data_IF_752812944367
#
_entry.id   IF_752812944367
#
_cell.length_a   1.000
_cell.length_b   1.000
_cell.length_c   1.000
_cell.angle_alpha   90.00
_cell.angle_beta   90.00
_cell.angle_gamma   90.00
#
_symmetry.space_group_name_H-M   'P 1'
#
loop_
_entity.id
_entity.type
_entity.pdbx_description
1 polymer ?
#
# COMPACT_ATOMS: atom_id res chain seq x y z
N UNK A 1 4.26 -13.08 23.32
CA UNK A 1 5.08 -13.12 21.84
C UNK A 1 4.73 -12.36 21.00
N UNK A 2 4.76 -11.19 20.49
CA UNK A 2 4.21 -10.68 19.61
C UNK A 2 4.43 -11.41 18.34
N UNK A 3 3.76 -11.31 17.22
CA UNK A 3 4.14 -12.22 16.16
C UNK A 3 5.53 -11.20 15.09
N UNK A 4 6.32 -11.63 14.57
CA UNK A 4 7.05 -10.32 13.80
C UNK A 4 6.21 -10.14 12.50
N UNK A 5 6.84 -8.70 12.52
CA UNK A 5 5.86 -7.99 11.07
C UNK A 5 6.28 -8.56 9.77
N UNK A 6 5.53 -8.63 8.56
CA UNK A 6 6.33 -8.90 7.61
C UNK A 6 7.04 -8.37 7.19
N UNK A 7 8.27 -8.97 6.57
CA UNK A 7 9.00 -8.37 5.38
C UNK A 7 9.13 -7.43 4.17
N UNK A 8 8.85 -6.81 3.44
CA UNK A 8 8.92 -6.38 2.55
C UNK A 8 9.51 -8.17 1.44
N UNK A 9 8.98 -8.22 -0.03
CA UNK A 9 9.32 -8.75 -0.46
C UNK A 9 9.98 -8.09 -2.13
N UNK A 10 11.39 -8.25 -1.71
CA UNK A 10 12.81 -7.45 -2.93
C UNK A 10 12.38 -8.69 -4.29
N UNK A 11 11.98 -9.81 -4.33
CA UNK A 11 12.19 -10.59 -5.67
C UNK A 11 10.61 -10.46 -6.30
N UNK A 12 9.53 -9.23 -5.82
CA UNK A 12 8.20 -8.87 -6.74
C UNK A 12 9.45 -7.19 -7.53
N UNK A 13 8.50 -7.48 -8.89
CA UNK A 13 8.69 -6.18 -9.27
C UNK A 13 7.60 -5.26 -8.06
N UNK A 14 8.14 -3.86 -8.72
CA UNK A 14 7.46 -3.25 -7.63
C UNK A 14 6.22 -2.60 -8.62
N UNK A 15 6.40 -2.05 -10.08
CA UNK A 15 5.02 -2.09 -10.50
C UNK A 15 5.03 -3.09 -11.47
N UNK A 16 3.98 -4.43 -12.06
CA UNK A 16 3.72 -4.86 -12.50
C UNK A 16 3.46 -4.59 -14.24
N UNK A 17 4.14 -3.91 -14.86
CA UNK A 17 4.05 -3.01 -16.32
C UNK A 17 3.45 -3.95 -17.24
N UNK A 18 3.14 -5.53 -17.58
CA UNK A 18 2.95 -6.13 -18.20
C UNK A 18 1.78 -6.79 -17.53
N UNK A 19 0.87 -6.38 -16.84
CA UNK A 19 -0.55 -6.67 -16.46
C UNK A 19 -1.42 -6.45 -17.37
N UNK A 20 -2.34 -7.08 -17.70
CA UNK A 20 -3.48 -6.84 -18.42
C UNK A 20 -4.34 -5.65 -17.99
N UNK A 21 -4.45 -4.74 -16.30
CA UNK A 21 -4.93 -3.83 -15.49
C UNK A 21 -3.77 -2.58 -15.91
N UNK A 22 -2.54 -2.47 -16.41
CA UNK A 22 -1.84 -1.90 -16.20
C UNK A 22 -1.68 -1.07 -17.53
N UNK A 23 -1.68 -2.28 -18.36
CA UNK A 23 -1.43 -2.22 -20.04
C UNK A 23 -2.55 -1.48 -20.56
N UNK A 24 -3.82 -1.76 -20.23
CA UNK A 24 -5.46 -1.04 -20.49
C UNK A 24 -5.03 0.19 -19.97
N UNK A 25 -4.69 0.44 -18.96
CA UNK A 25 -4.61 2.06 -17.98
C UNK A 25 -3.64 2.62 -19.23
N UNK A 26 -2.54 2.14 -19.26
CA UNK A 26 -1.63 2.69 -19.95
C UNK A 26 -2.38 3.37 -21.46
N UNK A 27 -2.56 2.45 -22.36
CA UNK A 27 -3.21 2.52 -23.73
C UNK A 27 -4.23 3.41 -23.65
N UNK A 28 -5.42 3.70 -22.69
CA UNK A 28 -6.36 4.45 -22.84
C UNK A 28 -5.62 6.09 -21.85
N UNK A 29 -4.99 6.15 -21.96
CA UNK A 29 -4.03 7.27 -21.79
C UNK A 29 -4.56 7.84 -20.13
N UNK A 30 -4.87 6.86 -19.09
CA UNK A 30 -5.58 7.12 -17.97
C UNK A 30 -4.79 6.62 -16.96
N UNK A 31 -3.44 6.11 -16.87
CA UNK A 31 -2.17 5.48 -15.81
C UNK A 31 -2.05 6.84 -15.13
N UNK A 32 -1.49 7.93 -15.44
CA UNK A 32 -1.11 9.14 -14.61
C UNK A 32 -2.11 9.89 -13.85
N UNK A 33 -3.53 9.88 -14.41
CA UNK A 33 -4.35 10.10 -13.61
C UNK A 33 -5.19 9.28 -12.39
N UNK A 34 -5.36 7.86 -12.49
CA UNK A 34 -5.15 7.22 -11.86
C UNK A 34 -4.21 6.98 -10.45
N UNK A 35 -2.96 7.06 -10.65
CA UNK A 35 -1.62 6.82 -9.59
C UNK A 35 -2.16 8.24 -9.27
N UNK A 36 -2.40 9.34 -9.62
CA UNK A 36 -3.05 11.10 -9.01
C UNK A 36 -3.51 10.83 -8.13
N UNK A 37 -5.01 10.02 -8.42
CA UNK A 37 -5.92 9.98 -7.83
C UNK A 37 -5.11 8.65 -6.28
N UNK A 38 -4.70 7.83 -6.64
CA UNK A 38 -4.24 7.04 -5.71
C UNK A 38 -3.29 7.09 -4.54
N UNK A 39 -2.37 8.44 -4.93
CA UNK A 39 -1.73 9.01 -3.93
C UNK A 39 -2.35 9.94 -2.86
N UNK A 40 -3.92 10.45 -3.77
CA UNK A 40 -4.29 10.80 -2.38
C UNK A 40 -4.79 10.39 -1.61
N UNK A 41 -5.31 9.02 -2.39
CA UNK A 41 -6.62 7.89 -1.35
C UNK A 41 -5.30 7.01 -0.37
N UNK A 42 -4.15 7.00 -1.00
CA UNK A 42 -3.01 6.63 -0.31
C UNK A 42 -2.90 7.29 1.39
N UNK A 43 -2.68 8.59 0.87
CA UNK A 43 -2.37 9.58 2.25
C UNK A 43 -3.01 9.51 3.06
N UNK A 44 -4.71 9.18 2.39
CA UNK A 44 -5.53 9.11 3.44
C UNK A 44 -5.87 8.41 4.42
N UNK A 45 -5.25 6.85 3.92
CA UNK A 45 -5.06 5.35 4.64
C UNK A 45 -3.73 5.44 5.63
N UNK A 46 -2.99 6.74 4.86
CA UNK A 46 -1.45 6.53 6.12
C UNK A 46 -2.31 7.51 7.23
N UNK A 47 -2.97 8.44 6.91
CA UNK A 47 -3.53 9.28 8.21
C UNK A 47 -4.61 9.04 8.92
N UNK A 48 -5.01 7.47 8.55
CA UNK A 48 -6.02 6.75 9.43
C UNK A 48 -4.78 5.76 10.25
N UNK A 49 -3.84 5.29 9.90
CA UNK A 49 -2.89 4.58 10.56
C UNK A 49 -2.23 5.08 11.43
N UNK A 50 -1.74 6.76 11.08
CA UNK A 50 -0.92 7.47 12.07
C UNK A 50 -1.76 7.78 13.29
N UNK A 51 -3.96 8.04 13.02
CA UNK A 51 -4.45 8.53 13.85
C UNK A 51 -4.35 7.21 15.30
N UNK A 52 -4.16 5.25 14.92
CA UNK A 52 -4.27 4.23 15.31
C UNK A 52 -2.66 4.20 16.49
N UNK A 53 -2.21 4.77 16.49
CA UNK A 53 -0.53 4.83 17.08
C UNK A 53 -1.02 5.60 18.48
N UNK A 54 -2.02 6.01 18.51
CA UNK A 54 -2.52 7.27 19.58
C UNK A 54 -3.30 6.65 20.44
N UNK A 55 -3.76 5.41 20.00
CA UNK A 55 -5.11 4.41 20.47
C UNK A 55 -4.92 2.86 20.72
N UNK A 56 -5.76 2.42 21.43
CA UNK A 56 -5.59 1.30 22.24
C UNK A 56 -6.81 0.43 20.95
N UNK A 57 -6.31 -0.86 21.32
CA UNK A 57 -6.96 -1.88 20.15
C UNK A 57 -8.42 -1.67 20.55
N UNK A 58 -8.80 -1.20 21.50
CA UNK A 58 -10.27 -1.61 22.18
C UNK A 58 -11.11 -0.34 21.16
N UNK A 59 -10.19 0.41 20.69
CA UNK A 59 -10.42 1.80 20.40
C UNK A 59 -11.15 1.87 18.57
N UNK A 60 -10.16 0.59 17.92
CA UNK A 60 -9.90 -0.03 16.68
C UNK A 60 -11.37 -0.44 15.91
N UNK A 61 -12.14 -0.55 16.78
CA UNK A 61 -13.44 -1.60 16.63
C UNK A 61 -13.84 -1.69 15.09
N UNK A 62 -14.35 -0.37 14.94
CA UNK A 62 -14.74 0.13 12.97
C UNK A 62 -13.78 0.20 12.37
N UNK A 63 -12.81 0.55 12.37
CA UNK A 63 -11.43 0.63 11.45
C UNK A 63 -10.37 0.21 11.89
N UNK A 64 -10.14 -1.19 12.16
CA UNK A 64 -9.05 -1.70 12.56
C UNK A 64 -7.34 -1.66 11.73
N UNK A 65 -6.54 -1.39 11.91
CA UNK A 65 -4.98 -1.91 10.90
C UNK A 65 -5.33 -2.27 9.58
N UNK A 66 -5.97 -3.84 9.75
CA UNK A 66 -5.74 -4.47 8.79
C UNK A 66 -6.85 -4.32 8.08
N UNK A 67 -8.16 -3.51 8.09
CA UNK A 67 -8.90 -2.83 7.49
C UNK A 67 -8.29 -1.64 6.72
N UNK A 68 -7.61 -1.21 6.85
CA UNK A 68 -6.70 0.07 6.05
C UNK A 68 -5.86 -0.25 5.03
N UNK A 69 -4.89 -1.78 5.62
CA UNK A 69 -4.29 -2.88 4.52
C UNK A 69 -5.10 -2.92 3.79
N UNK A 70 -5.92 -3.87 3.56
CA UNK A 70 -6.92 -4.17 3.00
C UNK A 70 -7.01 -2.91 1.97
N UNK A 71 -7.45 -2.09 2.23
CA UNK A 71 -7.96 -0.75 1.39
C UNK A 71 -6.76 -0.44 0.56
N UNK A 72 -5.64 -0.53 1.01
CA UNK A 72 -4.17 -0.05 0.26
C UNK A 72 -3.80 -1.13 -0.35
N UNK A 73 -4.10 -2.85 -0.21
CA UNK A 73 -3.86 -3.67 -1.29
C UNK A 73 -4.97 -3.40 -2.34
N UNK A 74 -5.99 -3.11 -1.92
CA UNK A 74 -7.34 -3.37 -3.04
C UNK A 74 -6.84 -1.70 -4.23
N UNK A 75 -6.38 -0.89 -3.59
CA UNK A 75 -5.68 0.30 -4.27
C UNK A 75 -4.11 -0.26 -5.12
N UNK A 76 -3.16 -0.96 -4.05
CA UNK A 76 -2.15 -1.16 -5.29
C UNK A 76 -2.73 -2.41 -6.02
N UNK A 77 -3.73 -3.51 -6.40
CA UNK A 77 -3.69 -3.96 -7.29
C UNK A 77 -4.31 -3.45 -8.32
N UNK A 78 -5.25 -2.39 -8.11
CA UNK A 78 -6.12 -1.66 -9.56
C UNK A 78 -4.83 -1.37 -10.20
N UNK A 79 -3.70 -0.92 -9.24
CA UNK A 79 -2.40 0.18 -10.55
C UNK A 79 -1.01 -0.67 -10.76
N UNK A 80 -1.25 -2.35 -10.44
CA UNK A 80 0.05 -3.36 -10.43
C UNK A 80 1.22 -2.88 -9.63
N UNK A 81 0.93 -2.34 -8.40
CA UNK A 81 2.27 -1.99 -7.36
C UNK A 81 1.94 -2.87 -6.60
N UNK A 82 2.44 -4.08 -7.53
CA UNK A 82 3.10 -5.67 -6.73
C UNK A 82 3.62 -5.54 -5.48
N UNK A 83 4.95 -4.77 -5.10
CA UNK A 83 5.09 -5.47 -4.05
C UNK A 83 4.42 -4.71 -2.69
N UNK A 84 3.87 -3.42 -3.02
CA UNK A 84 3.03 -2.79 -1.71
C UNK A 84 2.15 -3.45 -1.63
N UNK A 85 1.04 -4.03 -2.82
CA UNK A 85 0.26 -4.88 -2.84
C UNK A 85 0.54 -6.43 -1.89
N UNK A 86 1.42 -7.26 -2.34
CA UNK A 86 1.98 -8.26 -1.57
C UNK A 86 2.21 -7.74 -0.15
N UNK A 87 2.75 -6.61 0.64
CA UNK A 87 3.32 -6.22 1.90
C UNK A 87 1.65 -6.13 2.52
N UNK A 88 1.21 -5.16 2.21
CA UNK A 88 -0.64 -4.71 2.37
C UNK A 88 -1.54 -6.05 2.96
N UNK A 89 -1.44 -7.21 1.96
CA UNK A 89 -1.49 -8.07 2.33
C UNK A 89 -1.46 -9.28 2.98
N UNK A 90 0.13 -9.11 3.95
CA UNK A 90 1.00 -9.32 4.68
C UNK A 90 0.50 -8.77 5.93
N UNK A 91 0.28 -7.93 5.85
CA UNK A 91 -0.13 -6.69 7.16
C UNK A 91 -1.57 -7.45 7.24
N UNK A 92 -2.27 -6.85 6.61
CA UNK A 92 -3.72 -7.49 6.52
C UNK A 92 -4.10 -9.09 6.93
N UNK A 93 -2.95 -9.72 6.95
CA UNK A 93 -3.42 -11.60 7.44
C UNK A 93 -3.00 -11.48 8.95
N UNK A 94 -1.96 -10.16 9.23
CA UNK A 94 -1.80 -10.44 10.87
C UNK A 94 -3.39 -10.49 11.66
N UNK A 95 -4.28 -9.93 10.91
CA UNK A 95 -5.63 -9.39 11.77
C UNK A 95 -5.53 -8.53 12.74
N UNK A 96 -5.98 -9.83 13.80
CA UNK A 96 -6.44 -8.90 15.39
C UNK A 96 -4.75 -8.76 16.07
N UNK A 97 -3.82 -9.92 15.86
CA UNK A 97 -2.04 -9.53 15.90
C UNK A 97 -1.70 -8.24 16.11
N UNK A 98 -2.11 -7.56 14.99
CA UNK A 98 -1.44 -6.27 15.15
C UNK A 98 -1.29 -5.28 15.91
N UNK A 99 -0.29 -4.65 16.94
CA UNK A 99 -0.02 -4.01 17.80
C UNK A 99 -0.06 -2.38 17.80
N UNK A 100 -0.40 -1.77 18.57
CA UNK A 100 -0.50 0.05 18.91
C UNK A 100 1.18 0.37 18.05
N UNK A 101 2.15 -0.58 18.73
CA UNK A 101 3.83 -0.61 18.37
C UNK A 101 4.10 -0.77 16.91
N UNK A 102 3.57 -1.46 16.35
CA UNK A 102 3.92 -1.91 14.89
C UNK A 102 3.49 -1.26 13.82
N UNK A 103 2.10 -0.08 14.43
CA UNK A 103 2.21 0.78 13.28
C UNK A 103 3.16 1.74 12.46
N UNK A 104 3.84 1.98 13.51
CA UNK A 104 5.09 3.16 12.95
C UNK A 104 5.67 2.57 12.15
N UNK A 105 6.12 1.28 11.93
CA UNK A 105 6.83 0.41 10.89
C UNK A 105 5.67 -0.09 9.98
N UNK A 106 4.53 -0.52 9.84
CA UNK A 106 3.98 -0.77 8.97
C UNK A 106 3.82 0.74 8.13
N UNK A 107 3.60 1.77 8.77
CA UNK A 107 3.51 3.12 7.89
C UNK A 107 4.95 3.46 7.37
N UNK A 108 5.61 3.18 7.87
CA UNK A 108 7.24 3.67 7.23
C UNK A 108 7.76 2.75 5.52
N UNK A 109 7.31 1.40 6.04
CA UNK A 109 7.43 0.39 5.11
C UNK A 109 6.08 0.53 3.96
N UNK A 110 5.13 0.56 3.99
CA UNK A 110 4.29 1.68 3.25
C UNK A 110 4.62 2.39 2.57
N UNK A 111 5.18 3.36 3.16
CA UNK A 111 5.17 4.66 2.51
C UNK A 111 6.80 4.67 1.58
N UNK A 112 7.69 3.60 2.21
CA UNK A 112 8.87 3.56 0.99
C UNK A 112 8.42 2.48 -0.21
N UNK A 113 7.78 2.09 0.23
CA UNK A 113 7.22 0.70 -1.15
C UNK A 113 6.32 2.13 -2.08
N UNK A 114 5.35 2.72 -1.18
CA UNK A 114 4.58 3.72 -2.16
C UNK A 114 5.28 4.54 -3.12
N UNK A 115 6.42 5.01 -2.83
CA UNK A 115 7.62 6.16 -3.02
C UNK A 115 8.51 5.29 -3.83
N UNK A 116 8.91 4.32 -3.94
CA UNK A 116 9.45 3.48 -5.00
C UNK A 116 8.44 2.98 -6.30
N UNK A 117 7.34 2.78 -6.26
CA UNK A 117 6.41 2.37 -7.17
C UNK A 117 6.09 4.01 -8.24
N UNK A 118 5.46 5.09 -7.23
CA UNK A 118 5.49 6.21 -7.79
C UNK A 118 6.76 6.62 -8.36
N UNK A 119 7.67 6.82 -8.03
CA UNK A 119 9.43 6.51 -8.79
C UNK A 119 9.25 6.22 -10.35
N UNK A 120 8.76 4.24 -10.27
CA UNK A 120 9.32 3.63 -11.49
C UNK A 120 7.90 3.95 -12.32
N UNK A 121 6.66 4.57 -11.72
CA UNK A 121 5.53 5.37 -12.56
C UNK A 121 6.11 6.29 -13.46
N UNK A 122 6.46 7.41 -12.64
CA UNK A 122 7.65 8.58 -13.31
C UNK A 122 8.31 8.48 -14.56
N UNK A 123 9.27 7.20 -13.75
CA UNK A 123 10.75 6.74 -14.37
C UNK A 123 10.04 6.68 -16.44
N UNK A 124 8.71 5.64 -15.92
CA UNK A 124 8.57 5.42 -17.57
C UNK A 124 7.43 6.05 -18.62
N UNK A 125 6.81 6.82 -17.67
CA UNK A 125 5.95 7.17 -18.19
C UNK A 125 6.45 9.41 -18.85
N UNK A 126 7.46 9.27 -18.78
CA UNK A 126 7.88 10.26 -18.89
C UNK A 126 9.80 10.20 -19.86
N UNK A 127 9.37 9.25 -20.27
CA UNK A 127 10.27 8.32 -21.19
C UNK A 127 10.14 9.20 -22.98
N UNK A 128 10.78 9.67 -23.58
CA UNK A 128 9.87 10.77 -24.76
C UNK A 128 9.63 9.73 -26.11
#
# INVERSE_FOLDING_TARGET
MGKELPEPDESNAVVEWESEIVTELHEDGMFEEMTTMAASEFVGHMNDLSKMKEQTKEEWEQWPPWKVAHSVKGLCLSLGFARLAKYAKAVESLKVDIEPDDIPEIIKVMQNLFDEAMAEVKSKTNEP
#
